data_IF_786042116393
#
_entry.id   IF_786042116393
#
_cell.length_a   1.000
_cell.length_b   1.000
_cell.length_c   1.000
_cell.angle_alpha   90.00
_cell.angle_beta   90.00
_cell.angle_gamma   90.00
#
_symmetry.space_group_name_H-M   'P 1'
#
loop_
_entity.id
_entity.type
_entity.pdbx_description
1 polymer ?
#
# COMPACT_ATOMS: atom_id res chain seq x y z
N UNK A 1 -3.19 46.69 9.71
CA UNK A 1 -2.93 45.54 9.86
C UNK A 1 -3.80 44.24 8.74
N UNK A 2 -2.92 43.59 8.20
CA UNK A 2 -3.71 42.64 7.33
C UNK A 2 -4.33 41.67 8.27
N UNK A 3 -5.55 41.25 7.85
CA UNK A 3 -6.35 40.25 8.60
C UNK A 3 -5.72 39.01 7.77
N UNK A 4 -5.09 37.97 8.51
CA UNK A 4 -4.84 36.86 7.87
C UNK A 4 -6.56 36.05 7.73
N UNK A 5 -7.34 35.98 7.06
CA UNK A 5 -8.72 34.54 7.31
C UNK A 5 -7.63 33.80 6.97
N UNK A 6 -8.21 32.62 7.81
CA UNK A 6 -7.47 31.16 7.89
C UNK A 6 -7.96 30.52 6.70
N UNK A 7 -7.32 30.17 5.88
CA UNK A 7 -6.92 29.19 4.93
C UNK A 7 -7.92 27.80 5.17
N UNK A 8 -9.07 28.01 4.63
CA UNK A 8 -9.61 26.53 4.75
C UNK A 8 -9.03 25.47 3.84
N UNK A 9 -8.64 24.64 3.98
CA UNK A 9 -7.69 23.79 3.49
C UNK A 9 -9.09 22.71 3.22
N UNK A 10 -8.94 22.72 1.98
CA UNK A 10 -9.59 21.93 1.39
C UNK A 10 -9.56 20.55 1.91
N UNK A 11 -10.78 19.96 1.76
CA UNK A 11 -10.77 18.27 2.26
C UNK A 11 -9.98 17.46 0.95
N UNK A 12 -9.22 16.35 1.50
CA UNK A 12 -8.65 15.72 0.32
C UNK A 12 -9.67 15.21 -0.63
N UNK A 13 -9.09 15.12 -1.97
CA UNK A 13 -9.89 14.55 -3.07
C UNK A 13 -10.37 13.26 -2.89
N UNK A 14 -11.14 12.40 -3.17
CA UNK A 14 -11.51 10.83 -3.14
C UNK A 14 -10.81 9.98 -3.53
N UNK A 15 -10.86 8.65 -3.37
CA UNK A 15 -9.73 8.02 -4.05
C UNK A 15 -10.58 6.83 -4.98
N UNK A 16 -10.34 6.28 -6.22
CA UNK A 16 -11.17 5.33 -7.25
C UNK A 16 -10.63 4.40 -7.00
N UNK A 17 -10.85 2.79 -7.12
CA UNK A 17 -10.65 1.66 -7.98
C UNK A 17 -10.56 2.23 -9.23
N UNK A 18 -9.74 1.20 -10.46
CA UNK A 18 -9.93 1.04 -11.74
C UNK A 18 -11.22 1.30 -12.46
N UNK A 19 -12.13 0.53 -11.51
CA UNK A 19 -13.30 0.40 -12.36
C UNK A 19 -14.05 1.44 -12.06
N UNK A 20 -13.70 2.54 -11.15
CA UNK A 20 -14.29 3.91 -10.88
C UNK A 20 -15.42 3.85 -9.77
N UNK A 21 -14.85 2.96 -9.02
CA UNK A 21 -15.86 2.77 -7.58
C UNK A 21 -14.64 3.35 -6.23
N UNK A 22 -15.02 3.47 -5.52
CA UNK A 22 -14.77 4.55 -4.46
C UNK A 22 -14.16 4.23 -3.28
N UNK A 23 -13.48 3.59 -3.03
CA UNK A 23 -12.23 3.61 -2.37
C UNK A 23 -11.67 4.10 -0.76
N UNK A 24 -11.50 3.62 0.40
CA UNK A 24 -11.09 4.21 1.82
C UNK A 24 -10.25 4.45 1.75
N UNK A 25 -8.90 4.61 0.78
CA UNK A 25 -7.58 4.73 1.00
C UNK A 25 -7.33 6.04 0.56
N UNK A 26 -6.02 6.92 0.75
CA UNK A 26 -5.68 8.31 1.13
C UNK A 26 -4.78 8.54 0.42
N UNK A 27 -5.16 10.18 -0.32
CA UNK A 27 -4.68 10.55 -1.00
C UNK A 27 -3.11 10.69 -0.53
N UNK A 28 -1.48 10.16 -1.25
CA UNK A 28 -0.64 10.26 -0.90
C UNK A 28 0.07 11.68 -0.92
N UNK A 29 -0.71 12.49 -1.95
CA UNK A 29 -0.06 13.71 -1.73
C UNK A 29 -1.84 14.78 -2.29
N UNK A 30 -1.97 15.41 -0.97
CA UNK A 30 -3.44 15.46 -0.79
C UNK A 30 -3.21 17.35 -1.53
N UNK A 31 -2.21 17.84 -1.47
CA UNK A 31 -2.19 19.38 -2.96
C UNK A 31 -2.57 19.30 -4.06
N UNK A 32 -2.51 18.27 -4.76
CA UNK A 32 -2.29 17.49 -5.91
C UNK A 32 -3.84 17.16 -6.52
N UNK A 33 -4.34 17.50 -7.34
CA UNK A 33 -5.20 17.09 -7.92
C UNK A 33 -5.26 15.78 -8.49
N UNK A 34 -4.54 14.93 -8.95
CA UNK A 34 -4.36 13.86 -9.15
C UNK A 34 -2.75 13.31 -8.55
N UNK A 35 -3.42 12.25 -7.72
CA UNK A 35 -2.12 11.50 -6.93
C UNK A 35 -2.58 10.07 -6.76
N UNK A 36 -1.68 8.75 -6.63
CA UNK A 36 -1.62 7.56 -6.01
C UNK A 36 -2.31 7.84 -4.38
N UNK A 37 -3.25 6.78 -4.10
CA UNK A 37 -3.59 6.88 -2.75
C UNK A 37 -3.41 5.00 -2.17
N UNK A 38 -3.20 5.09 -0.87
CA UNK A 38 -3.00 4.30 -0.13
C UNK A 38 -3.41 3.83 0.94
N UNK A 39 -3.60 2.95 1.80
CA UNK A 39 -4.13 2.54 3.07
C UNK A 39 -3.67 3.42 3.93
N UNK A 40 -4.38 3.46 5.09
CA UNK A 40 -4.02 5.13 6.24
C UNK A 40 -3.02 3.79 6.47
N UNK A 41 -1.25 5.01 6.98
CA UNK A 41 -0.21 4.53 7.55
C UNK A 41 0.03 3.88 6.70
N UNK A 42 -0.01 3.13 5.42
CA UNK A 42 0.93 2.38 4.43
C UNK A 42 1.87 3.73 3.38
N UNK A 43 3.03 3.17 3.58
CA UNK A 43 4.04 4.18 2.61
C UNK A 43 4.03 4.20 1.20
N UNK A 44 4.00 5.79 1.47
CA UNK A 44 3.85 6.08 -0.67
C UNK A 44 5.53 6.21 -1.43
N UNK A 45 5.25 5.55 -2.49
CA UNK A 45 6.79 5.88 -3.81
C UNK A 45 6.52 6.93 -4.50
N UNK A 46 7.63 7.22 -4.90
CA UNK A 46 7.79 8.13 -6.29
C UNK A 46 7.13 7.42 -7.53
N UNK A 47 7.01 6.18 -7.64
CA UNK A 47 6.64 5.45 -8.88
C UNK A 47 4.77 5.24 -8.50
N UNK A 48 4.16 5.97 -7.64
CA UNK A 48 2.95 5.66 -7.72
C UNK A 48 2.51 4.38 -7.46
N UNK A 49 3.36 3.62 -6.33
CA UNK A 49 3.28 2.59 -6.04
C UNK A 49 2.94 3.05 -3.66
N UNK A 50 2.32 1.16 -3.48
CA UNK A 50 2.32 1.64 -2.41
C UNK A 50 3.21 0.71 -1.31
N UNK A 51 3.67 0.64 -0.04
CA UNK A 51 4.30 -0.39 0.60
C UNK A 51 3.33 -0.35 1.94
N UNK A 52 2.70 -2.04 2.13
CA UNK A 52 2.15 -1.71 3.13
C UNK A 52 3.05 -1.56 4.74
N UNK A 53 2.23 -0.88 5.68
CA UNK A 53 2.69 -0.72 7.14
C UNK A 53 3.13 -1.85 7.68
N UNK A 54 4.81 -1.23 7.83
CA UNK A 54 5.37 -2.91 8.72
C UNK A 54 6.04 -3.67 7.54
N UNK A 55 5.87 -3.48 6.68
CA UNK A 55 7.00 -4.38 5.17
C UNK A 55 8.22 -3.37 5.11
N UNK A 56 8.19 -2.12 5.18
CA UNK A 56 9.67 -1.85 4.65
C UNK A 56 10.53 -2.54 5.48
N UNK A 57 11.58 -2.72 5.00
CA UNK A 57 12.87 -3.64 5.52
C UNK A 57 13.54 -2.06 6.45
N UNK A 58 14.77 -2.70 6.71
CA UNK A 58 15.14 -2.10 8.01
C UNK A 58 16.53 -1.07 7.37
N UNK A 59 16.63 -0.84 6.37
CA UNK A 59 17.09 0.22 5.61
C UNK A 59 15.72 1.18 5.02
N UNK A 60 14.77 0.98 5.09
CA UNK A 60 13.20 1.95 4.37
C UNK A 60 13.11 2.06 3.41
N UNK A 61 14.14 1.58 2.30
CA UNK A 61 13.87 1.58 1.15
C UNK A 61 12.98 0.47 -0.08
N UNK A 62 12.94 -0.38 0.86
CA UNK A 62 12.30 -1.73 -0.30
C UNK A 62 11.58 -2.33 0.74
N UNK A 63 10.11 -2.90 0.35
CA UNK A 63 9.58 -4.15 0.78
C UNK A 63 10.56 -5.20 1.50
N UNK A 64 10.45 -5.63 2.95
CA UNK A 64 11.24 -6.81 3.13
C UNK A 64 10.81 -8.44 1.97
N UNK A 65 9.53 -8.26 1.64
CA UNK A 65 8.65 -9.26 0.62
C UNK A 65 8.85 -9.56 -0.46
N UNK A 66 9.48 -7.78 -0.91
CA UNK A 66 9.32 -6.99 -2.87
C UNK A 66 7.48 -7.00 -2.80
N UNK A 67 6.88 -6.86 -2.11
CA UNK A 67 5.79 -6.76 -2.33
C UNK A 67 5.33 -5.10 -2.28
N UNK A 68 4.86 -4.68 -3.58
CA UNK A 68 4.06 -3.11 -3.64
C UNK A 68 2.29 -3.69 -4.14
N UNK A 69 2.06 -2.55 -3.45
CA UNK A 69 0.45 -2.29 -3.61
C UNK A 69 0.07 -1.65 -4.95
N UNK A 70 -0.61 -1.58 -5.74
CA UNK A 70 -1.34 -0.61 -6.80
C UNK A 70 -1.91 0.53 -6.26
N UNK A 71 -2.65 0.31 -4.66
CA UNK A 71 -3.77 0.92 -4.38
C UNK A 71 -4.73 2.10 -4.78
N UNK A 72 -5.26 2.61 -5.31
CA UNK A 72 -6.30 3.20 -5.89
C UNK A 72 -5.98 4.89 -6.23
N UNK A 73 -6.71 5.46 -6.60
CA UNK A 73 -6.15 6.96 -7.47
C UNK A 73 -7.13 7.42 -7.48
N UNK A 74 -7.28 9.07 -6.86
CA UNK A 74 -8.05 10.33 -6.84
C UNK A 74 -8.53 10.57 -8.40
N UNK A 75 -7.81 10.33 -9.42
CA UNK A 75 -8.67 10.18 -10.86
C UNK A 75 -9.37 9.03 -11.09
N UNK A 76 -10.95 9.68 -11.16
CA UNK A 76 -11.79 8.52 -11.39
C UNK A 76 -11.61 7.42 -12.83
N UNK A 77 -10.98 8.69 -13.83
CA UNK A 77 -10.93 7.89 -14.92
C UNK A 77 -9.75 6.96 -15.24
N UNK A 78 -8.65 7.19 -13.89
CA UNK A 78 -7.73 6.20 -14.21
C UNK A 78 -6.95 6.64 -15.56
N UNK A 79 -6.59 7.96 -15.90
CA UNK A 79 -6.06 8.85 -17.45
C UNK A 79 -4.77 9.70 -16.39
N UNK A 80 -4.35 10.30 -15.86
CA UNK A 80 -3.79 10.55 -15.20
C UNK A 80 -2.44 9.75 -15.35
N UNK A 81 -1.40 10.54 -15.77
CA UNK A 81 -0.14 9.65 -14.96
C UNK A 81 0.28 9.67 -13.84
N UNK A 82 0.02 10.19 -13.17
CA UNK A 82 -0.25 9.91 -11.58
C UNK A 82 -0.35 9.11 -10.93
N UNK A 83 -1.80 8.21 -11.22
CA UNK A 83 -2.21 7.37 -11.11
C UNK A 83 -1.38 5.80 -11.98
N UNK A 84 -1.13 4.84 -11.23
CA UNK A 84 -0.04 3.65 -11.50
C UNK A 84 -1.22 3.25 -13.35
N UNK A 85 -0.58 3.15 -13.41
CA UNK A 85 -1.27 2.37 -15.51
C UNK A 85 -0.92 1.05 -15.53
N UNK A 86 -0.36 0.35 -14.76
CA UNK A 86 0.04 -1.41 -14.65
C UNK A 86 -1.48 -2.06 -13.74
N UNK A 87 -1.74 -3.31 -14.11
CA UNK A 87 -2.35 -3.99 -13.11
C UNK A 87 -3.45 -3.38 -12.84
N UNK A 88 -4.53 -2.58 -13.81
CA UNK A 88 -5.39 -2.06 -13.77
C UNK A 88 -6.47 -3.33 -13.67
N UNK A 89 -6.29 -4.28 -14.65
CA UNK A 89 -7.11 -5.36 -14.85
C UNK A 89 -7.57 -6.20 -13.90
N UNK A 90 -6.39 -7.09 -13.74
CA UNK A 90 -6.20 -7.97 -12.65
C UNK A 90 -7.34 -7.90 -11.80
N UNK A 91 -7.45 -6.81 -10.63
CA UNK A 91 -8.46 -6.62 -9.47
C UNK A 91 -8.87 -4.75 -10.05
N UNK A 92 -9.88 -4.91 -10.55
CA UNK A 92 -10.40 -3.76 -11.09
C UNK A 92 -10.88 -3.01 -9.86
N UNK A 93 -11.47 -3.75 -8.69
CA UNK A 93 -12.90 -3.31 -7.90
C UNK A 93 -11.20 -2.97 -6.58
N UNK A 94 -10.50 -3.16 -6.58
CA UNK A 94 -9.72 -3.32 -5.11
C UNK A 94 -8.50 -3.32 -5.35
N UNK A 95 -7.53 -2.88 -4.51
CA UNK A 95 -5.88 -3.06 -4.51
C UNK A 95 -5.01 -4.46 -5.54
N UNK A 96 -4.47 -3.88 -6.02
CA UNK A 96 -3.79 -5.56 -6.41
C UNK A 96 -2.05 -5.47 -5.97
N UNK A 97 -1.62 -6.41 -5.98
CA UNK A 97 -0.09 -6.73 -5.14
C UNK A 97 0.73 -6.40 -6.96
N UNK A 98 1.90 -6.11 -6.58
CA UNK A 98 3.01 -5.59 -7.50
C UNK A 98 4.30 -6.40 -6.85
N UNK A 99 4.59 -7.37 -7.46
CA UNK A 99 5.97 -7.99 -7.05
C UNK A 99 7.03 -7.85 -8.11
N UNK A 100 7.76 -7.52 -7.32
CA UNK A 100 9.18 -6.85 -7.93
C UNK A 100 10.52 -8.21 -8.05
N UNK A 101 10.79 -7.82 -8.95
CA UNK A 101 11.48 -9.36 -9.72
C UNK A 101 12.94 -8.93 -9.19
N UNK A 102 13.24 -7.40 -9.27
CA UNK A 102 14.60 -7.66 -9.40
C UNK A 102 15.26 -6.42 -10.84
N UNK A 103 16.40 -5.04 -10.95
CA UNK A 103 16.32 -4.78 -11.56
C UNK A 103 15.86 -3.85 -12.48
N UNK A 104 14.73 -3.15 -11.66
CA UNK A 104 14.04 -2.13 -11.74
C UNK A 104 13.01 -3.33 -12.37
N UNK A 105 12.14 -4.37 -12.63
CA UNK A 105 11.45 -5.28 -13.25
C UNK A 105 10.77 -5.40 -12.52
N UNK A 106 9.41 -5.18 -12.03
CA UNK A 106 8.21 -5.30 -11.50
C UNK A 106 6.94 -6.10 -12.30
N UNK A 107 5.92 -6.99 -11.99
CA UNK A 107 4.99 -7.75 -12.34
C UNK A 107 3.55 -7.51 -11.42
N UNK A 108 2.68 -7.58 -12.39
CA UNK A 108 1.49 -7.99 -11.67
C UNK A 108 1.04 -8.87 -10.90
N UNK A 109 1.11 -9.12 -9.85
CA UNK A 109 1.00 -10.56 -8.98
C UNK A 109 -0.47 -11.22 -9.11
N UNK A 110 -1.45 -10.38 -9.40
CA UNK A 110 -2.82 -11.42 -9.60
C UNK A 110 -2.46 -12.98 -9.87
N UNK A 111 -1.77 -13.24 -10.64
CA UNK A 111 -1.68 -14.42 -11.45
C UNK A 111 -0.85 -15.45 -10.70
N UNK A 112 -0.01 -15.52 -9.76
CA UNK A 112 0.22 -16.84 -9.06
C UNK A 112 1.43 -15.99 -7.32
N UNK A 113 0.63 -16.75 -6.24
CA UNK A 113 1.04 -17.05 -5.36
C UNK A 113 2.22 -18.42 -5.21
N UNK A 114 2.46 -19.25 -6.93
CA UNK A 114 2.98 -19.97 -6.91
C UNK A 114 4.52 -19.17 -7.86
N UNK A 115 5.70 -18.67 -7.19
CA UNK A 115 6.55 -18.55 -7.08
C UNK A 115 7.22 -17.78 -8.47
N UNK A 116 6.94 -17.43 -9.46
CA UNK A 116 7.46 -17.74 -10.96
C UNK A 116 7.41 -16.90 -12.41
N UNK A 117 6.05 -15.56 -11.22
CA UNK A 117 5.47 -14.50 -12.10
C UNK A 117 6.65 -13.28 -12.44
N UNK A 118 7.76 -13.82 -12.10
CA UNK A 118 8.64 -13.13 -12.75
C UNK A 118 9.57 -13.71 -14.11
N UNK A 119 8.59 -14.52 -14.57
CA UNK A 119 9.14 -15.05 -15.71
C UNK A 119 8.61 -14.39 -17.11
N UNK A 120 8.65 -15.22 -18.15
CA UNK A 120 8.39 -14.45 -20.32
C UNK A 120 7.13 -14.17 -20.05
N UNK A 121 6.38 -14.90 -19.42
CA UNK A 121 4.66 -14.70 -19.88
C UNK A 121 3.62 -13.70 -18.97
N UNK A 122 4.67 -13.18 -18.19
CA UNK A 122 3.93 -12.33 -16.79
C UNK A 122 4.42 -10.90 -17.48
N UNK A 123 3.14 -9.86 -17.56
CA UNK A 123 3.02 -8.61 -18.28
C UNK A 123 4.35 -7.38 -16.96
N UNK A 124 5.57 -8.33 -17.71
CA UNK A 124 6.63 -7.34 -16.76
C UNK A 124 6.75 -5.79 -17.33
N UNK A 125 7.23 -4.68 -16.64
CA UNK A 125 6.98 -3.53 -16.58
C UNK A 125 8.54 -2.85 -16.06
N UNK A 126 9.32 -1.83 -16.16
CA UNK A 126 10.49 -1.39 -15.74
C UNK A 126 10.06 -0.04 -15.10
N UNK A 127 10.31 -0.12 -14.10
CA UNK A 127 10.20 1.09 -13.39
C UNK A 127 11.22 1.52 -12.65
N UNK A 128 11.82 3.19 -12.43
CA UNK A 128 12.47 3.45 -11.54
C UNK A 128 12.87 2.45 -10.15
N UNK A 129 13.88 3.27 -9.49
CA UNK A 129 14.17 3.00 -8.41
C UNK A 129 13.41 3.63 -7.34
N UNK A 130 12.37 3.18 -6.39
CA UNK A 130 11.34 3.04 -5.90
C UNK A 130 11.92 3.58 -4.75
N UNK A 131 11.50 5.25 -4.00
CA UNK A 131 11.41 5.65 -2.79
C UNK A 131 10.52 6.38 -2.48
N UNK A 132 10.47 5.83 -1.11
CA UNK A 132 9.35 6.18 0.09
C UNK A 132 9.34 7.57 0.22
N UNK A 133 8.30 8.34 -0.32
CA UNK A 133 8.09 10.00 -0.53
C UNK A 133 7.18 10.37 0.58
N UNK A 134 6.36 9.43 1.04
CA UNK A 134 5.69 9.93 2.42
C UNK A 134 4.74 8.70 2.91
N UNK A 135 3.88 8.98 4.15
CA UNK A 135 3.12 8.16 4.52
C UNK A 135 1.28 8.54 3.95
N UNK A 136 0.73 7.94 3.71
CA UNK A 136 -0.88 8.18 3.21
C UNK A 136 -1.49 8.72 4.52
N UNK A 137 -2.51 9.31 4.75
CA UNK A 137 -3.18 10.13 5.84
C UNK A 137 -1.72 11.18 6.55
N UNK A 138 -1.05 10.76 6.58
CA UNK A 138 0.23 11.42 7.40
C UNK A 138 0.59 12.90 6.78
N UNK A 139 -0.33 14.01 6.63
CA UNK A 139 0.17 15.03 6.24
C UNK A 139 0.98 15.78 6.78
N UNK A 140 2.43 16.09 6.37
CA UNK A 140 3.06 17.42 6.90
C UNK A 140 2.47 18.72 6.51
N UNK A 141 2.08 19.53 7.37
CA UNK A 141 1.82 20.79 6.97
C UNK A 141 3.35 21.51 6.50
N UNK A 142 3.62 21.48 5.33
CA UNK A 142 5.03 21.99 5.48
C UNK A 142 4.53 23.73 5.63
N UNK A 143 6.01 23.96 6.87
CA UNK A 143 5.93 25.23 7.10
C UNK A 143 5.69 26.47 5.58
N UNK A 144 5.00 26.62 5.75
CA UNK A 144 4.64 27.89 5.18
C UNK A 144 5.88 28.88 5.33
N UNK A 145 6.60 29.11 4.33
CA UNK A 145 7.44 29.85 4.25
C UNK A 145 7.08 31.48 3.89
N UNK A 146 6.28 31.91 5.49
CA UNK A 146 6.18 33.36 5.44
C UNK A 146 7.09 34.23 4.72
N UNK A 147 6.86 33.89 3.55
CA UNK A 147 7.93 34.87 2.52
C UNK A 147 7.33 36.43 2.96
N UNK A 148 8.42 37.21 4.04
CA UNK A 148 8.20 38.35 4.57
C UNK A 148 8.79 38.99 3.46
N UNK A 149 7.90 39.63 2.62
CA UNK A 149 7.59 40.71 1.76
C UNK A 149 8.65 41.59 2.24
N UNK A 150 9.37 42.68 2.55
CA UNK A 150 9.73 43.79 2.85
C UNK A 150 9.19 44.46 1.31
N UNK A 151 8.44 45.15 1.05
CA UNK A 151 7.78 46.19 0.36
C UNK A 151 8.40 47.68 0.63
N UNK A 152 9.70 47.41 -0.45
CA UNK A 152 10.39 48.16 -1.09
C UNK A 152 9.00 49.56 -1.75
N UNK A 153 9.01 50.54 -1.09
CA UNK A 153 8.42 51.71 -1.67
C UNK A 153 9.72 52.15 -2.76
N UNK A 154 8.99 52.15 -3.66
CA UNK A 154 9.81 53.05 -4.94
C UNK A 154 8.59 53.90 -5.43
N UNK A 155 8.32 55.04 -5.30
CA UNK A 155 7.77 55.51 -5.73
C UNK A 155 7.64 55.93 -7.22
N UNK A 156 7.63 55.56 -8.83
CA UNK A 156 7.75 56.73 -9.91
C UNK A 156 6.93 56.50 -10.74
N UNK A 157 5.35 57.60 -10.61
CA UNK A 157 5.27 58.77 -11.39
C UNK A 157 4.36 57.95 -13.37
N UNK A 158 3.26 58.29 -12.93
CA UNK A 158 2.31 58.74 -14.04
C UNK A 158 3.47 59.03 -16.00
N UNK A 159 2.60 58.31 -16.78
CA UNK A 159 2.50 58.24 -18.39
C UNK A 159 2.11 57.31 -18.65
N UNK A 160 1.08 56.97 -19.65
CA UNK A 160 0.02 57.74 -20.75
C UNK A 160 0.01 57.01 -21.98
N UNK A 161 -1.51 57.23 -22.30
CA UNK A 161 -2.01 56.14 -23.74
C UNK A 161 -1.87 54.38 -23.41
N UNK A 162 -2.79 54.09 -23.71
CA UNK A 162 -4.00 54.25 -24.35
C UNK A 162 -4.23 53.58 -25.91
N UNK A 163 -4.92 52.54 -25.95
CA UNK A 163 -5.31 51.97 -27.16
C UNK A 163 -6.10 50.88 -26.73
N UNK A 164 -6.82 50.30 -27.74
CA UNK A 164 -8.26 50.83 -28.05
C UNK A 164 -8.87 49.04 -28.32
N UNK A 165 -10.26 48.70 -28.06
CA UNK A 165 -11.18 47.65 -28.24
C UNK A 165 -10.65 46.38 -29.29
N UNK A 166 -10.59 45.05 -29.38
CA UNK A 166 -11.01 44.42 -30.36
C UNK A 166 -11.83 42.94 -29.94
N UNK A 167 -12.77 42.86 -30.54
CA UNK A 167 -14.04 42.18 -30.47
C UNK A 167 -13.04 40.73 -31.72
N UNK A 168 -13.64 39.41 -31.05
CA UNK A 168 -13.60 38.26 -31.97
C UNK A 168 -14.46 36.93 -31.30
N UNK A 169 -15.21 36.81 -31.20
CA UNK A 169 -16.17 35.87 -31.41
C UNK A 169 -15.77 34.74 -32.12
N UNK A 170 -15.24 33.57 -31.91
CA UNK A 170 -15.69 32.63 -32.72
C UNK A 170 -16.23 31.13 -32.40
N UNK A 171 -17.24 31.35 -32.28
CA UNK A 171 -18.31 30.16 -32.26
C UNK A 171 -17.55 28.93 -33.54
N UNK A 172 -17.40 27.86 -32.52
CA UNK A 172 -16.87 26.59 -33.21
C UNK A 172 -17.54 25.64 -33.53
N UNK A 173 -19.01 25.57 -34.19
CA UNK A 173 -19.62 24.72 -34.17
C UNK A 173 -18.63 23.35 -35.07
N UNK A 174 -18.43 22.27 -34.53
CA UNK A 174 -18.46 21.42 -35.59
C UNK A 174 -19.63 19.70 -35.46
N UNK A 175 -20.35 19.54 -36.48
CA UNK A 175 -21.42 18.98 -36.46
C UNK A 175 -20.82 17.36 -36.16
N UNK A 176 -21.32 16.34 -35.66
CA UNK A 176 -22.19 15.11 -34.95
C UNK A 176 -21.65 14.69 -36.40
N UNK A 177 -21.57 13.68 -36.65
CA UNK A 177 -21.11 12.80 -37.81
C UNK A 177 -21.71 11.07 -36.78
N UNK A 178 -22.63 10.61 -37.20
CA UNK A 178 -23.14 9.55 -36.64
C UNK A 178 -22.33 8.31 -37.63
N UNK A 179 -22.17 7.10 -37.22
CA UNK A 179 -21.89 5.84 -37.80
C UNK A 179 -22.53 4.71 -36.61
N UNK A 180 -23.74 4.56 -36.79
CA UNK A 180 -24.43 3.23 -36.35
C UNK A 180 -24.30 1.91 -37.16
N UNK A 181 -23.31 0.92 -36.48
CA UNK A 181 -22.92 0.00 -37.18
C UNK A 181 -23.78 -1.45 -36.15
N UNK A 182 -24.96 -1.74 -36.29
CA UNK A 182 -25.21 -3.50 -35.99
C UNK A 182 -25.39 -3.97 -36.79
N UNK A 183 -25.02 -5.13 -36.37
CA UNK A 183 -25.58 -6.35 -36.50
C UNK A 183 -25.75 -7.35 -35.69
N UNK A 184 -26.84 -7.76 -34.94
CA UNK A 184 -27.64 -8.93 -35.79
C UNK A 184 -26.37 -10.13 -35.31
N UNK A 185 -26.76 -10.71 -34.63
CA UNK A 185 -27.11 -11.79 -33.91
C UNK A 185 -26.11 -12.99 -34.72
N UNK A 186 -25.87 -13.86 -33.30
CA UNK A 186 -25.94 -15.54 -33.17
C UNK A 186 -26.43 -16.22 -32.53
N UNK A 187 -27.56 -16.78 -31.63
CA UNK A 187 -27.43 -17.28 -30.57
C UNK A 187 -27.19 -18.74 -30.98
N UNK A 188 -26.11 -19.52 -30.72
CA UNK A 188 -25.65 -20.69 -30.39
C UNK A 188 -25.72 -21.47 -29.34
N UNK A 189 -26.47 -22.36 -28.57
CA UNK A 189 -26.53 -23.00 -27.91
C UNK A 189 -26.26 -24.36 -27.95
N UNK A 190 -25.30 -24.81 -27.17
CA UNK A 190 -24.55 -26.27 -27.62
C UNK A 190 -24.70 -26.46 -26.22
N UNK A 191 -25.65 -27.44 -26.19
CA UNK A 191 -25.67 -28.64 -25.34
C UNK A 191 -24.91 -29.64 -25.61
N UNK A 192 -24.04 -30.14 -23.94
CA UNK A 192 -23.20 -30.93 -24.52
C UNK A 192 -23.12 -31.72 -23.49
N UNK A 193 -23.70 -33.35 -22.98
CA UNK A 193 -23.99 -34.35 -22.47
C UNK A 193 -23.18 -35.20 -22.72
N UNK A 194 -22.21 -35.54 -22.01
CA UNK A 194 -21.56 -36.47 -21.93
C UNK A 194 -20.73 -37.06 -20.55
N UNK A 195 -21.82 -37.81 -19.97
CA UNK A 195 -22.13 -38.67 -19.50
C UNK A 195 -20.58 -40.11 -19.44
N UNK A 196 -19.86 -40.03 -18.48
CA UNK A 196 -19.61 -41.15 -17.97
C UNK A 196 -18.41 -42.46 -19.16
N UNK A 197 -17.48 -42.62 -18.14
CA UNK A 197 -16.49 -43.55 -18.39
C UNK A 197 -15.73 -43.37 -17.58
N UNK A 198 -15.46 -43.85 -16.04
CA UNK A 198 -15.37 -45.40 -15.90
C UNK A 198 -14.44 -46.42 -16.21
N UNK A 199 -12.60 -46.15 -15.77
CA UNK A 199 -12.27 -46.92 -15.98
C UNK A 199 -11.04 -47.10 -15.42
N UNK A 200 -11.35 -48.16 -14.05
CA UNK A 200 -10.54 -49.37 -13.77
C UNK A 200 -9.21 -48.66 -12.99
N UNK A 201 -9.43 -49.13 -11.72
CA UNK A 201 -8.50 -49.31 -10.72
C UNK A 201 -7.45 -50.81 -11.33
N UNK A 202 -6.25 -50.31 -11.54
CA UNK A 202 -5.55 -51.62 -11.79
C UNK A 202 -5.04 -52.10 -10.70
N UNK A 203 -5.86 -53.28 -10.22
CA UNK A 203 -5.62 -54.14 -9.00
C UNK A 203 -4.43 -55.02 -10.24
N UNK A 204 -2.93 -55.13 -9.50
CA UNK A 204 -1.90 -56.09 -10.06
C UNK A 204 -2.12 -57.20 -9.18
N UNK A 205 -3.02 -58.11 -10.09
CA UNK A 205 -2.87 -59.85 -9.95
C UNK A 205 -1.32 -59.84 -10.10
N UNK A 206 -0.26 -60.38 -9.38
CA UNK A 206 0.57 -61.43 -9.46
C UNK A 206 0.30 -62.79 -8.21
N UNK A 207 -0.08 -63.82 -9.26
CA UNK A 207 -0.30 -65.34 -9.32
C UNK A 207 0.77 -66.15 -8.62
N UNK A 208 0.81 -67.04 -8.06
CA UNK A 208 1.89 -67.52 -7.24
C UNK A 208 3.13 -68.05 -8.06
N UNK A 209 4.45 -67.94 -7.44
CA UNK A 209 5.18 -68.79 -6.86
C UNK A 209 5.46 -68.81 -5.91
N UNK A 210 5.23 -70.43 -5.61
CA UNK A 210 5.97 -71.00 -4.05
C UNK A 210 7.12 -70.66 -4.22
N UNK A 211 7.62 -70.62 -2.74
CA UNK A 211 8.80 -71.09 -2.31
C UNK A 211 8.87 -70.48 -1.02
N UNK A 212 8.89 -71.43 -0.26
CA UNK A 212 9.58 -71.36 1.27
C UNK A 212 9.39 -71.10 2.70
N UNK A 213 9.30 -70.74 3.32
CA UNK A 213 8.60 -70.23 4.80
C UNK A 213 9.98 -69.70 5.39
N UNK A 214 10.21 -68.60 5.71
CA UNK A 214 10.90 -67.91 6.31
C UNK A 214 9.98 -67.14 7.13
N UNK A 215 10.12 -67.22 8.28
CA UNK A 215 9.09 -66.43 9.27
C UNK A 215 10.19 -65.24 10.21
N UNK A 216 9.78 -64.29 9.66
CA UNK A 216 10.44 -63.26 10.43
C UNK A 216 9.46 -62.01 10.76
N UNK A 217 8.77 -62.27 12.18
CA UNK A 217 8.50 -61.39 13.10
C UNK A 217 9.98 -60.33 13.43
N UNK A 218 8.79 -58.73 13.99
CA UNK A 218 9.85 -57.93 14.66
C UNK A 218 10.50 -56.95 13.65
N UNK A 219 10.02 -55.73 13.58
CA UNK A 219 10.26 -54.34 13.34
C UNK A 219 9.77 -53.15 12.86
N UNK A 220 8.50 -52.72 12.82
CA UNK A 220 7.64 -51.48 12.98
C UNK A 220 7.29 -51.21 13.92
N UNK A 221 8.85 -50.27 14.46
CA UNK A 221 8.36 -49.61 15.71
C UNK A 221 9.48 -48.06 15.81
N UNK A 222 10.36 -48.45 14.46
CA UNK A 222 11.68 -46.95 14.21
C UNK A 222 10.72 -46.07 13.86
N UNK A 223 10.12 -46.31 12.46
CA UNK A 223 9.73 -45.04 11.86
C UNK A 223 8.66 -44.03 12.15
N UNK A 224 7.62 -44.37 13.46
CA UNK A 224 7.07 -43.36 13.71
C UNK A 224 7.96 -42.14 15.19
N UNK A 225 9.10 -42.64 15.48
CA UNK A 225 9.78 -42.09 16.69
C UNK A 225 10.62 -40.93 15.15
N UNK A 226 11.11 -41.20 14.32
CA UNK A 226 11.66 -40.18 13.51
C UNK A 226 10.77 -39.41 13.06
N UNK A 227 9.53 -39.66 12.65
CA UNK A 227 8.45 -38.89 12.45
C UNK A 227 8.08 -37.41 13.12
N UNK A 228 8.21 -38.34 14.72
CA UNK A 228 7.45 -37.18 15.47
C UNK A 228 8.71 -36.52 15.58
N UNK A 229 10.42 -36.58 15.98
CA UNK A 229 11.12 -35.85 16.20
C UNK A 229 11.26 -34.61 14.89
N UNK A 230 10.90 -35.38 13.42
CA UNK A 230 11.34 -33.81 12.47
C UNK A 230 10.07 -32.84 13.06
N UNK A 231 9.02 -33.32 13.54
CA UNK A 231 7.80 -32.03 13.39
C UNK A 231 8.09 -31.55 15.13
N UNK A 232 8.37 -32.17 15.82
CA UNK A 232 8.93 -31.39 16.99
C UNK A 232 10.07 -30.10 16.84
N UNK A 233 11.27 -30.64 15.77
CA UNK A 233 12.09 -30.01 15.18
C UNK A 233 11.69 -28.88 14.34
N UNK A 234 10.64 -28.93 13.86
CA UNK A 234 9.76 -27.67 13.10
C UNK A 234 9.27 -26.81 13.72
N UNK A 235 8.49 -27.49 14.85
CA UNK A 235 7.46 -26.72 15.68
C UNK A 235 8.24 -25.76 16.63
N UNK A 236 9.59 -26.18 17.09
CA UNK A 236 10.75 -25.33 18.03
C UNK A 236 10.91 -24.38 17.13
N UNK A 237 11.48 -24.69 15.68
CA UNK A 237 12.37 -23.95 14.89
C UNK A 237 11.02 -22.76 14.38
N UNK A 238 9.82 -22.61 14.35
CA UNK A 238 8.80 -21.52 14.20
C UNK A 238 8.52 -20.91 15.76
N UNK A 239 8.78 -21.65 16.66
CA UNK A 239 8.53 -20.86 17.94
C UNK A 239 9.98 -20.19 17.86
N UNK A 240 11.10 -20.30 18.04
CA UNK A 240 12.65 -19.79 17.58
C UNK A 240 12.59 -18.71 16.88
N UNK A 241 11.80 -18.72 15.72
CA UNK A 241 11.69 -17.70 14.97
C UNK A 241 10.83 -16.48 15.57
N UNK A 242 9.62 -17.05 15.48
CA UNK A 242 8.65 -15.84 16.43
C UNK A 242 8.90 -15.42 17.82
N UNK A 243 9.73 -15.75 18.71
CA UNK A 243 10.48 -15.38 19.61
C UNK A 243 11.48 -14.44 19.29
N UNK A 244 12.09 -14.59 18.11
CA UNK A 244 13.19 -13.38 17.42
C UNK A 244 12.59 -12.45 16.95
N UNK A 245 11.35 -12.76 16.42
CA UNK A 245 10.62 -11.28 16.13
C UNK A 245 10.21 -10.84 16.92
N UNK A 246 9.65 -11.51 17.97
CA UNK A 246 9.27 -10.49 19.80
C UNK A 246 10.40 -9.62 20.27
N UNK A 247 11.80 -10.53 20.08
CA UNK A 247 12.86 -9.72 20.74
C UNK A 247 13.56 -8.49 19.55
N UNK A 248 13.36 -8.39 18.57
CA UNK A 248 13.26 -7.49 17.60
C UNK A 248 12.60 -5.79 18.46
N UNK A 249 11.37 -6.45 18.42
CA UNK A 249 10.43 -5.36 19.04
C UNK A 249 10.79 -4.48 20.42
N UNK A 250 11.54 -5.43 21.25
CA UNK A 250 11.58 -5.06 22.67
C UNK A 250 13.02 -3.76 22.10
N UNK A 251 14.01 -4.19 21.59
CA UNK A 251 15.42 -3.29 21.43
C UNK A 251 14.72 -1.78 20.02
N UNK A 252 13.78 -1.98 19.75
CA UNK A 252 12.98 -0.74 18.97
C UNK A 252 12.84 0.01 20.57
N UNK A 253 11.15 -0.29 20.93
CA UNK A 253 10.88 0.12 22.95
C UNK A 253 12.07 0.68 23.50
N UNK A 254 13.31 -0.28 23.55
CA UNK A 254 13.92 0.51 24.37
C UNK A 254 14.85 1.61 24.22
N UNK A 255 15.74 1.68 22.91
CA UNK A 255 15.93 2.99 22.27
C UNK A 255 14.83 4.37 21.90
N UNK A 256 13.83 4.09 21.94
CA UNK A 256 12.64 5.14 22.29
C UNK A 256 12.77 5.84 23.83
N UNK A 257 13.48 5.37 24.41
CA UNK A 257 12.44 6.13 25.80
C UNK A 257 13.88 6.61 26.52
N UNK A 258 15.58 6.56 25.71
CA UNK A 258 16.48 7.17 26.06
C UNK A 258 16.87 8.77 25.94
N UNK A 259 15.74 9.37 25.34
CA UNK A 259 16.43 10.48 24.22
C UNK A 259 15.70 11.76 24.30
N UNK A 260 14.61 11.65 25.21
CA UNK A 260 13.99 12.73 25.61
C UNK A 260 14.49 13.45 26.72
N UNK A 261 15.30 14.28 26.73
CA UNK A 261 15.91 15.69 27.23
C UNK A 261 14.77 16.48 27.38
N UNK A 262 14.28 16.39 28.09
CA UNK A 262 12.83 16.56 28.60
C UNK A 262 13.66 18.56 28.90
N UNK A 263 13.45 19.51 28.51
CA UNK A 263 14.61 20.51 29.26
C UNK A 263 13.81 21.28 30.38
N UNK A 264 14.89 21.13 31.59
CA UNK A 264 13.92 21.84 33.09
C UNK A 264 13.54 22.88 32.93
N UNK A 265 11.79 22.88 32.71
CA UNK A 265 11.26 23.55 33.41
C UNK A 265 11.76 24.01 35.02
N UNK A 266 12.27 24.78 35.10
CA UNK A 266 12.83 25.28 36.58
C UNK A 266 11.55 26.16 36.98
N UNK A 267 10.72 25.37 37.61
CA UNK A 267 9.45 25.94 38.33
C UNK A 267 9.62 26.88 39.09
N UNK A 268 10.23 27.98 39.53
CA UNK A 268 10.71 29.25 40.86
C UNK A 268 9.23 28.85 41.65
N UNK A 269 10.18 28.08 42.54
CA UNK A 269 9.09 27.95 44.15
C UNK A 269 8.74 29.45 44.48
N UNK A 270 7.85 29.90 44.59
CA UNK A 270 7.61 30.75 45.26
C UNK A 270 6.73 30.38 46.18
N UNK A 271 7.29 31.10 47.44
CA UNK A 271 7.30 30.51 48.39
C UNK A 271 5.70 31.31 48.88
N UNK A 272 4.95 30.55 50.09
CA UNK A 272 3.21 30.90 50.35
C UNK A 272 3.84 30.11 51.82
N UNK A 273 3.75 30.28 52.75
CA UNK A 273 3.02 31.76 53.62
C UNK A 273 2.30 31.35 54.64
N UNK A 274 3.15 30.81 55.54
CA UNK A 274 2.73 30.32 57.13
C UNK A 274 1.32 30.89 57.33
N UNK A 275 0.56 30.14 58.11
CA UNK A 275 -0.89 31.05 58.86
C UNK A 275 -2.06 29.85 59.04
N UNK A 276 -2.58 29.40 59.76
CA UNK A 276 -2.60 29.93 60.81
C UNK A 276 -4.02 28.79 61.53
N UNK A 277 -3.58 28.53 62.88
CA UNK A 277 -5.05 27.37 63.52
C UNK A 277 -5.20 26.63 63.99
N UNK A 278 -4.93 25.36 65.13
CA UNK A 278 -5.58 25.84 66.65
C UNK A 278 -6.98 25.70 66.49
N UNK A 279 -7.43 25.24 67.65
CA UNK A 279 -8.52 24.37 68.33
C UNK A 279 -9.29 23.63 67.51
N UNK A 280 -9.95 22.08 68.00
CA UNK A 280 -9.93 21.74 69.16
C UNK A 280 -10.61 20.51 69.73
N UNK A 281 -9.99 20.20 70.62
CA UNK A 281 -11.43 19.02 71.60
C UNK A 281 -12.77 19.15 70.97
N UNK A 282 -13.20 17.95 71.27
CA UNK A 282 -14.82 17.28 72.03
C UNK A 282 -15.04 16.40 71.54
N UNK A 283 -15.01 15.38 71.98
CA UNK A 283 -16.29 14.33 72.64
C UNK A 283 -16.36 12.74 71.71
#
# INVERSE_FOLDING_TARGET
MPSLLPSMASPPPPCYYPDGSLSSDLPCDPATANTMCCELGSYCTNTNLCIKRGHLNGTGDVPSDNLYLRGSCTDRRWTSPECFEYCRHDNPQGSENVLYCGNGIFSCAAHRLNSTSCGTDAEAFELEVQIVTGIAGVYTIAPTLTSTSTSMESGAWFEGSGFESGVSSTTGDISMVGSSVSPTGLSTSIVSSHASNGTTGGALTIDGAERKMLRVRVGVAVAVAVTCLLIIIVILSVLWIRKLRLRSDREILRRGVGGLDLPELKLGAKGRGEERGKEGDCT
#
